data_IF_061428488154
#
_entry.id   IF_061428488154
#
_cell.length_a   1.000
_cell.length_b   1.000
_cell.length_c   1.000
_cell.angle_alpha   90.00
_cell.angle_beta   90.00
_cell.angle_gamma   90.00
#
_symmetry.space_group_name_H-M   'P 1'
#
loop_
_entity.id
_entity.type
_entity.pdbx_description
1 polymer ?
#
# COMPACT_ATOMS: atom_id res chain seq x y z
N UNK A 1 17.81 -8.64 17.33
CA UNK A 1 17.16 -7.50 17.12
C UNK A 1 15.84 -6.67 18.32
N UNK A 2 14.90 -8.28 18.82
CA UNK A 2 14.69 -7.48 19.91
C UNK A 2 15.21 -7.55 21.27
N UNK A 3 16.32 -8.17 21.58
CA UNK A 3 17.06 -7.91 22.17
C UNK A 3 18.19 -6.63 22.67
N UNK A 4 18.40 -6.06 21.23
CA UNK A 4 18.26 -4.28 21.37
C UNK A 4 17.71 -3.59 21.16
N UNK A 5 16.13 -4.14 21.46
CA UNK A 5 15.26 -3.05 21.10
C UNK A 5 14.95 -2.25 19.68
N UNK A 6 15.83 -2.90 18.81
CA UNK A 6 15.19 -2.79 17.59
C UNK A 6 14.11 -3.63 17.04
N UNK A 7 13.22 -3.00 15.96
CA UNK A 7 12.00 -3.43 15.24
C UNK A 7 12.55 -4.07 14.00
N UNK A 8 11.85 -4.72 12.80
CA UNK A 8 11.66 -4.66 11.47
C UNK A 8 10.72 -3.83 10.44
N UNK A 9 10.80 -3.10 9.87
CA UNK A 9 10.63 -2.88 8.87
C UNK A 9 9.94 -3.21 7.70
N UNK A 10 8.93 -4.12 7.35
CA UNK A 10 8.56 -4.88 6.10
C UNK A 10 7.97 -4.50 4.97
N UNK A 11 8.46 -4.53 4.03
CA UNK A 11 8.09 -3.87 2.47
C UNK A 11 7.69 -5.08 1.60
N UNK A 12 6.92 -4.44 0.73
CA UNK A 12 6.52 -5.78 0.21
C UNK A 12 6.60 -6.31 -1.23
N UNK A 13 8.12 -5.85 -1.39
CA UNK A 13 8.51 -6.27 -2.74
C UNK A 13 8.30 -7.45 -2.97
N UNK A 14 8.12 -8.96 -2.05
CA UNK A 14 7.98 -10.12 -2.36
C UNK A 14 6.50 -10.37 -3.34
N UNK A 15 5.99 -9.45 -3.16
CA UNK A 15 4.78 -9.16 -3.59
C UNK A 15 4.77 -8.85 -5.52
N UNK A 16 5.63 -8.35 -6.03
CA UNK A 16 6.11 -8.12 -7.29
C UNK A 16 7.33 -8.90 -7.56
N UNK A 17 8.41 -9.71 -6.57
CA UNK A 17 9.51 -10.42 -7.12
C UNK A 17 9.21 -11.47 -6.45
N UNK A 18 8.23 -12.18 -6.04
CA UNK A 18 8.00 -13.79 -5.25
C UNK A 18 8.45 -14.32 -6.67
N UNK A 19 7.84 -14.63 -7.85
CA UNK A 19 7.92 -15.23 -8.81
C UNK A 19 9.24 -15.54 -9.39
N UNK A 20 10.22 -14.22 -9.55
CA UNK A 20 11.82 -14.66 -9.57
C UNK A 20 12.76 -15.27 -8.74
N UNK A 21 12.23 -15.29 -7.03
CA UNK A 21 12.64 -15.57 -6.17
C UNK A 21 12.41 -16.73 -5.95
N UNK A 22 11.33 -17.49 -6.74
CA UNK A 22 10.80 -18.72 -6.35
C UNK A 22 12.36 -19.45 -7.39
N UNK A 23 11.94 -18.99 -8.87
CA UNK A 23 12.70 -19.33 -10.18
C UNK A 23 14.33 -19.40 -9.94
N UNK A 24 15.05 -18.70 -8.78
CA UNK A 24 16.46 -18.84 -8.13
C UNK A 24 16.56 -19.88 -7.06
N UNK A 25 15.82 -19.59 -6.40
CA UNK A 25 15.93 -19.96 -4.85
C UNK A 25 14.69 -21.67 -4.79
N UNK A 26 13.79 -21.72 -5.20
CA UNK A 26 13.15 -22.35 -5.24
C UNK A 26 11.72 -22.27 -4.38
N UNK A 27 10.88 -23.20 -4.40
CA UNK A 27 9.31 -22.71 -3.82
C UNK A 27 9.69 -22.77 -2.22
N UNK A 28 10.67 -23.70 -1.71
CA UNK A 28 10.76 -23.80 -0.30
C UNK A 28 11.28 -22.63 0.12
N UNK A 29 12.31 -21.76 -0.21
CA UNK A 29 13.25 -20.56 0.43
C UNK A 29 11.54 -19.94 0.59
N UNK A 30 10.92 -19.47 -0.39
CA UNK A 30 10.24 -18.34 -0.35
C UNK A 30 9.00 -18.25 0.70
N UNK A 31 8.62 -19.39 0.97
CA UNK A 31 7.60 -19.74 2.26
C UNK A 31 7.71 -18.68 3.22
N UNK A 32 9.12 -18.61 4.03
CA UNK A 32 9.24 -18.18 4.96
C UNK A 32 9.79 -16.38 4.66
N UNK A 33 9.84 -15.58 3.52
CA UNK A 33 10.42 -14.44 2.72
C UNK A 33 9.80 -13.47 2.81
N UNK A 34 9.46 -12.74 3.49
CA UNK A 34 10.25 -12.24 4.80
C UNK A 34 9.57 -13.41 5.71
N UNK A 35 9.86 -13.92 6.84
CA UNK A 35 8.91 -14.80 7.70
C UNK A 35 8.13 -13.77 8.64
N UNK A 36 7.48 -13.00 8.29
CA UNK A 36 6.33 -11.91 9.31
C UNK A 36 5.60 -12.75 10.09
N UNK A 37 5.32 -14.17 9.99
CA UNK A 37 4.68 -14.43 11.15
C UNK A 37 5.40 -14.92 12.28
N UNK A 38 6.52 -15.40 11.90
CA UNK A 38 7.48 -15.67 13.22
C UNK A 38 8.61 -14.92 13.71
N UNK A 39 8.57 -13.36 13.42
CA UNK A 39 8.78 -12.31 13.67
C UNK A 39 7.43 -11.93 14.94
N UNK A 40 7.06 -11.94 14.52
CA UNK A 40 5.31 -11.62 15.53
C UNK A 40 5.31 -12.41 16.67
N UNK A 41 5.71 -13.80 16.44
CA UNK A 41 5.63 -15.28 17.62
C UNK A 41 6.86 -14.68 18.54
N UNK A 42 8.18 -14.50 18.14
CA UNK A 42 8.70 -13.43 18.97
C UNK A 42 9.21 -12.51 19.58
N UNK A 43 7.39 -12.29 19.02
CA UNK A 43 7.37 -10.30 19.88
C UNK A 43 8.56 -9.48 19.32
N UNK A 44 8.97 -9.59 17.90
CA UNK A 44 9.94 -8.35 17.56
C UNK A 44 9.06 -7.18 17.10
N UNK A 45 9.36 -5.94 17.37
CA UNK A 45 8.27 -5.09 16.72
C UNK A 45 8.41 -4.47 15.12
N UNK A 46 7.13 -4.65 14.41
CA UNK A 46 7.07 -5.14 13.13
C UNK A 46 6.29 -3.93 12.74
N UNK A 47 6.35 -3.50 11.36
CA UNK A 47 5.53 -2.32 10.94
C UNK A 47 6.05 -2.58 9.05
N UNK A 48 4.52 -1.99 8.06
CA UNK A 48 4.90 -1.89 7.34
C UNK A 48 5.39 -0.87 6.84
N UNK A 49 5.45 -1.03 5.06
CA UNK A 49 5.86 0.36 4.66
C UNK A 49 5.73 -0.19 2.49
N UNK A 50 5.95 0.61 1.90
CA UNK A 50 5.82 0.13 0.66
C UNK A 50 7.04 0.39 -0.06
N UNK A 51 7.96 1.77 0.38
CA UNK A 51 9.32 1.91 -0.41
C UNK A 51 8.97 2.14 -1.61
N UNK A 52 8.10 2.50 -1.85
CA UNK A 52 7.49 3.09 -2.96
C UNK A 52 8.34 4.26 -3.66
N UNK A 53 8.61 4.85 -4.68
CA UNK A 53 8.01 4.29 -5.69
C UNK A 53 8.85 3.26 -6.66
N UNK A 54 9.75 3.23 -6.60
CA UNK A 54 11.37 2.55 -7.09
C UNK A 54 11.41 0.80 -7.16
N UNK A 55 10.74 0.36 -5.65
CA UNK A 55 11.05 -0.85 -5.39
C UNK A 55 10.29 -1.16 -5.74
N UNK A 56 8.73 -0.90 -5.36
CA UNK A 56 7.19 -1.33 -5.24
C UNK A 56 6.25 -0.51 -5.48
N UNK A 57 4.82 -0.69 -5.37
CA UNK A 57 3.96 0.12 -5.68
C UNK A 57 3.56 0.78 -4.94
N UNK A 58 3.21 2.19 -4.41
CA UNK A 58 2.97 2.91 -3.17
C UNK A 58 1.72 2.51 -2.59
N UNK A 59 0.88 1.62 -3.70
CA UNK A 59 -0.49 1.03 -3.27
C UNK A 59 0.09 0.57 -1.84
N UNK A 60 -1.02 0.97 -0.29
CA UNK A 60 -0.56 0.19 0.52
C UNK A 60 -1.96 -1.22 0.74
N UNK A 61 -2.86 -0.98 -0.26
CA UNK A 61 -3.94 -2.55 0.00
C UNK A 61 -2.90 -3.43 -0.88
N UNK A 62 -2.15 -3.30 -1.67
CA UNK A 62 -0.72 -4.70 -2.25
C UNK A 62 -0.74 -5.18 -1.39
N UNK A 63 0.09 -4.08 -0.53
CA UNK A 63 0.97 -4.95 0.38
C UNK A 63 0.04 -5.72 1.92
N UNK A 64 -1.13 -5.41 2.00
CA UNK A 64 -2.05 -6.11 2.68
C UNK A 64 -2.18 -7.29 2.21
N UNK A 65 -3.27 -6.83 0.78
CA UNK A 65 -3.36 -8.27 0.23
C UNK A 65 -2.29 -9.38 0.01
N UNK A 66 -0.63 -8.81 -0.21
CA UNK A 66 0.33 -9.91 -0.17
C UNK A 66 -0.13 -10.68 1.09
N UNK A 67 0.50 -9.82 2.19
CA UNK A 67 0.10 -10.55 3.35
C UNK A 67 -1.01 -11.55 4.14
N UNK A 68 -1.98 -11.17 3.46
CA UNK A 68 -3.24 -11.96 3.77
C UNK A 68 -3.03 -13.23 3.21
N UNK A 69 -3.08 -12.60 1.84
CA UNK A 69 -3.53 -13.66 1.01
C UNK A 69 -2.45 -14.65 0.67
N UNK A 70 -1.26 -14.50 1.17
CA UNK A 70 0.75 -15.20 1.01
C UNK A 70 0.33 -14.65 -0.59
N UNK A 71 -0.22 -14.37 -1.61
CA UNK A 71 0.38 -14.18 -3.17
C UNK A 71 1.07 -13.14 -3.44
N UNK A 72 1.88 -12.92 -4.95
CA UNK A 72 2.38 -11.91 -5.86
C UNK A 72 1.25 -11.54 -6.23
N UNK A 73 1.68 -10.31 -7.18
CA UNK A 73 0.52 -9.45 -7.48
C UNK A 73 0.17 -10.63 -8.99
N UNK A 74 0.96 -11.38 -9.60
CA UNK A 74 0.41 -12.57 -10.43
C UNK A 74 -0.14 -12.90 -9.70
N UNK A 75 -0.56 -13.45 -8.60
CA UNK A 75 -1.31 -14.53 -8.38
C UNK A 75 -0.74 -15.58 -7.51
N UNK A 76 0.60 -15.65 -8.14
CA UNK A 76 1.36 -16.76 -7.55
C UNK A 76 1.47 -17.17 -5.38
N UNK A 77 0.91 -18.25 -5.40
CA UNK A 77 0.86 -18.42 -4.25
C UNK A 77 2.80 -18.63 -3.37
N UNK A 78 3.10 -18.01 -2.54
CA UNK A 78 4.11 -17.58 -1.86
C UNK A 78 4.39 -18.46 -0.80
N UNK A 79 3.60 -17.87 0.36
CA UNK A 79 3.54 -18.31 1.62
C UNK A 79 2.07 -19.37 1.77
N UNK A 80 2.52 -20.54 2.59
CA UNK A 80 1.52 -21.37 3.57
C UNK A 80 0.63 -19.97 4.15
N UNK A 81 -0.35 -21.11 5.06
CA UNK A 81 -0.89 -20.64 6.07
C UNK A 81 -0.26 -20.50 7.49
N UNK A 82 0.88 -20.81 7.53
CA UNK A 82 1.74 -20.29 9.14
C UNK A 82 2.30 -19.31 8.71
N UNK A 83 2.70 -18.83 7.73
CA UNK A 83 3.22 -17.05 7.17
C UNK A 83 2.38 -16.18 6.89
N UNK A 84 1.12 -16.34 6.50
CA UNK A 84 -0.46 -15.84 6.18
C UNK A 84 -0.43 -15.23 7.50
N UNK A 85 -0.98 -13.58 6.94
CA UNK A 85 -1.60 -13.14 8.26
C UNK A 85 -3.43 -12.96 8.49
N UNK A 86 -3.68 -12.72 9.35
CA UNK A 86 -5.31 -12.50 10.05
C UNK A 86 -5.37 -11.00 9.18
N UNK A 87 -6.39 -10.29 8.78
CA UNK A 87 -6.51 -9.52 8.28
C UNK A 87 -6.24 -7.81 9.24
N UNK A 88 -6.96 -8.20 10.49
CA UNK A 88 -6.50 -7.07 11.58
C UNK A 88 -5.05 -7.26 12.01
N UNK A 89 -4.37 -7.81 12.12
CA UNK A 89 -2.81 -8.32 12.59
C UNK A 89 -1.95 -7.37 11.23
N UNK A 90 -2.73 -7.74 9.78
CA UNK A 90 -2.11 -7.12 8.67
C UNK A 90 -2.26 -5.63 8.96
N UNK A 91 -3.35 -5.12 9.51
CA UNK A 91 -3.76 -4.00 8.98
C UNK A 91 -3.15 -3.09 10.48
N UNK A 92 -3.18 -3.29 10.93
CA UNK A 92 -2.52 -3.84 12.52
C UNK A 92 -0.70 -2.87 12.93
N UNK A 93 -0.17 -4.00 11.77
CA UNK A 93 1.42 -3.67 10.89
C UNK A 93 1.40 -2.23 10.19
N UNK A 94 0.38 -2.22 9.31
CA UNK A 94 0.41 -1.27 8.60
C UNK A 94 0.12 0.35 9.21
N UNK A 95 -0.62 0.07 10.64
CA UNK A 95 -0.54 1.24 11.36
C UNK A 95 -0.14 1.34 12.35
N UNK A 96 -0.53 1.02 13.75
CA UNK A 96 0.06 0.98 14.77
C UNK A 96 1.19 0.58 15.15
N UNK A 97 1.78 -0.39 14.34
CA UNK A 97 2.80 -1.20 14.02
C UNK A 97 3.95 -0.02 13.24
N UNK A 98 3.28 0.75 12.63
CA UNK A 98 4.34 1.65 12.13
C UNK A 98 4.44 2.96 12.48
N UNK A 99 3.67 3.79 13.39
CA UNK A 99 3.73 4.19 14.62
C UNK A 99 4.41 4.33 15.53
N UNK A 100 5.50 3.08 16.12
CA UNK A 100 6.71 2.63 16.92
C UNK A 100 7.63 2.89 16.24
N UNK A 101 7.69 2.74 15.02
CA UNK A 101 9.20 3.12 14.30
C UNK A 101 9.45 4.74 14.17
N UNK A 102 8.24 5.72 14.62
CA UNK A 102 8.52 6.72 14.98
C UNK A 102 8.37 7.38 15.80
N UNK A 103 8.38 6.46 17.35
CA UNK A 103 8.28 6.81 18.40
C UNK A 103 7.14 7.70 18.85
N UNK A 104 5.68 7.31 18.62
CA UNK A 104 4.61 7.93 18.41
C UNK A 104 3.26 6.63 18.61
N UNK A 105 3.62 5.57 19.25
CA UNK A 105 2.98 4.78 19.84
C UNK A 105 2.20 5.22 21.19
N UNK A 106 0.48 5.43 20.88
CA UNK A 106 -0.27 5.92 21.41
C UNK A 106 -0.80 7.09 21.22
N UNK A 107 -0.16 7.90 20.43
CA UNK A 107 -0.36 9.10 19.67
C UNK A 107 -0.99 8.59 18.10
N UNK A 108 -0.93 7.56 17.68
CA UNK A 108 -1.84 7.39 16.22
C UNK A 108 -1.54 6.08 15.98
N UNK A 109 -2.50 5.79 14.38
CA UNK A 109 -2.17 4.44 14.46
C UNK A 109 -3.73 3.35 14.75
N UNK A 110 -4.45 4.74 15.73
CA UNK A 110 -5.53 3.83 15.66
C UNK A 110 -6.31 4.66 16.05
N UNK A 111 -7.71 4.46 16.01
CA UNK A 111 -9.16 5.27 16.08
C UNK A 111 -9.55 5.11 17.76
N UNK A 112 -9.08 5.77 18.20
CA UNK A 112 -9.53 6.08 20.14
C UNK A 112 -9.29 7.62 20.16
N UNK A 113 -9.78 7.71 21.57
CA UNK A 113 -9.63 8.75 22.44
C UNK A 113 -8.44 8.95 22.54
N UNK A 114 -7.48 10.64 22.44
CA UNK A 114 -6.91 11.07 22.79
C UNK A 114 -5.71 10.70 21.57
N UNK A 115 -6.10 10.25 20.33
CA UNK A 115 -5.48 10.46 19.44
C UNK A 115 -5.33 11.39 18.44
N UNK A 116 -3.89 11.30 17.17
CA UNK A 116 -4.22 12.34 16.50
C UNK A 116 -5.34 11.46 15.25
N UNK A 117 -6.45 12.69 15.07
CA UNK A 117 -7.30 12.52 14.02
C UNK A 117 -6.98 11.82 12.63
N UNK A 118 -6.38 10.68 12.68
CA UNK A 118 -5.66 10.23 11.22
C UNK A 118 -6.53 9.49 10.79
N UNK A 119 -7.06 9.46 9.98
CA UNK A 119 -8.74 8.42 9.50
C UNK A 119 -8.27 8.42 7.99
N UNK A 120 -9.36 6.96 7.32
CA UNK A 120 -9.58 7.15 6.02
C UNK A 120 -10.89 6.41 6.15
N UNK A 121 -11.49 6.61 5.11
CA UNK A 121 -13.08 6.09 5.24
C UNK A 121 -12.30 5.21 3.94
N UNK A 122 -12.45 3.93 3.30
CA UNK A 122 -12.34 3.36 2.22
C UNK A 122 -13.71 3.47 1.60
N UNK A 123 -13.16 2.77 -0.14
CA UNK A 123 -14.01 2.68 -1.12
C UNK A 123 -14.80 1.10 -0.34
N UNK A 124 -14.38 0.20 -0.10
CA UNK A 124 -15.00 -1.09 -0.05
C UNK A 124 -14.12 -1.70 1.85
N UNK A 125 -15.19 -2.14 2.47
CA UNK A 125 -15.10 -2.58 3.81
C UNK A 125 -13.65 -4.11 3.16
N UNK A 126 -12.47 -3.67 4.08
CA UNK A 126 -11.37 -4.73 3.85
C UNK A 126 -11.22 -5.88 4.72
N UNK A 127 -12.55 -5.49 5.46
CA UNK A 127 -12.73 -7.16 6.46
C UNK A 127 -13.64 -7.64 5.88
N UNK A 128 -14.37 -7.85 4.79
CA UNK A 128 -15.69 -8.39 4.46
C UNK A 128 -15.03 -8.76 2.60
N UNK A 129 -14.30 -8.12 2.22
CA UNK A 129 -14.16 -8.19 1.00
C UNK A 129 -13.85 -9.61 0.31
N UNK A 130 -13.63 -10.02 -0.79
CA UNK A 130 -13.05 -11.00 -1.44
C UNK A 130 -11.53 -11.11 -1.08
N UNK A 131 -10.36 -11.76 -1.22
CA UNK A 131 -9.02 -11.36 -0.85
C UNK A 131 -8.62 -10.82 -1.96
N UNK A 132 -9.03 -11.14 -2.91
CA UNK A 132 -8.29 -10.47 -4.57
C UNK A 132 -8.95 -8.96 -4.73
N UNK A 133 -9.92 -8.93 -4.19
CA UNK A 133 -10.71 -7.35 -4.06
C UNK A 133 -10.00 -6.12 -3.34
N UNK A 134 -9.03 -6.75 -2.30
CA UNK A 134 -8.07 -5.96 -1.37
C UNK A 134 -7.13 -5.16 -1.97
N UNK A 135 -6.92 -5.26 -2.96
CA UNK A 135 -5.72 -5.01 -4.02
C UNK A 135 -6.02 -3.40 -4.47
N UNK A 136 -7.78 -3.90 -5.35
CA UNK A 136 -8.57 -2.54 -5.34
C UNK A 136 -8.90 -1.70 -4.51
N UNK A 137 -8.87 -1.56 -3.21
CA UNK A 137 -9.39 -0.79 -2.25
C UNK A 137 -8.61 0.65 -3.13
N UNK A 138 -9.69 1.65 -2.50
CA UNK A 138 -8.82 3.07 -2.33
C UNK A 138 -9.78 3.89 -1.22
N UNK A 139 -9.01 4.72 -0.84
CA UNK A 139 -9.51 5.61 0.18
C UNK A 139 -10.50 7.10 -0.63
N UNK A 140 -11.28 7.06 -0.25
CA UNK A 140 -12.81 8.26 -0.61
C UNK A 140 -12.47 9.19 0.35
N UNK A 141 -11.98 8.99 1.33
CA UNK A 141 -11.73 10.12 2.32
C UNK A 141 -10.42 10.16 3.00
N UNK A 142 -9.39 11.03 3.35
CA UNK A 142 -8.75 11.01 3.93
C UNK A 142 -8.43 12.57 4.93
N UNK A 143 -8.41 12.06 6.51
CA UNK A 143 -7.98 13.38 7.29
C UNK A 143 -6.73 13.00 8.00
N UNK A 144 -6.01 14.02 8.14
CA UNK A 144 -4.84 14.03 8.88
C UNK A 144 -4.95 15.26 9.35
N UNK A 145 -4.96 15.29 10.96
CA UNK A 145 -4.34 15.30 12.34
C UNK A 145 -5.80 16.72 12.40
N UNK A 146 -6.97 15.85 11.94
CA UNK A 146 -8.60 16.89 11.63
C UNK A 146 -8.73 17.20 10.51
N UNK A 147 -8.10 17.36 9.47
CA UNK A 147 -8.02 18.42 8.31
C UNK A 147 -8.69 17.19 7.25
N UNK A 148 -9.10 17.73 6.52
CA UNK A 148 -9.92 16.67 5.35
C UNK A 148 -8.34 17.06 4.36
N UNK A 149 -7.56 15.96 3.75
CA UNK A 149 -6.63 16.48 2.82
C UNK A 149 -6.60 15.50 1.58
N UNK A 150 -8.01 14.85 1.53
CA UNK A 150 -8.40 13.96 0.22
C UNK A 150 -9.68 13.54 0.23
N UNK A 151 -10.58 14.18 -0.71
CA UNK A 151 -11.80 13.40 -0.62
C UNK A 151 -12.16 13.13 -2.05
N UNK A 152 -13.20 12.38 -2.19
CA UNK A 152 -13.49 12.03 -3.55
C UNK A 152 -14.74 10.90 -3.34
N UNK A 153 -15.47 10.56 -4.95
CA UNK A 153 -16.68 10.33 -4.55
C UNK A 153 -17.98 11.43 -4.22
N UNK A 154 -18.98 10.66 -2.98
CA UNK A 154 -19.73 10.65 -1.89
C UNK A 154 -19.14 12.05 -1.35
N UNK A 155 -18.08 12.12 -0.59
CA UNK A 155 -16.94 13.29 0.23
C UNK A 155 -16.26 14.25 -0.68
N UNK A 156 -16.36 14.43 -2.38
CA UNK A 156 -15.77 15.85 -2.95
C UNK A 156 -16.08 16.86 -2.80
N UNK A 157 -17.42 17.20 -1.99
CA UNK A 157 -17.61 18.59 -0.99
C UNK A 157 -16.48 19.11 -0.33
N UNK A 158 -15.57 18.03 0.55
CA UNK A 158 -14.88 17.88 1.24
C UNK A 158 -13.79 18.32 0.43
N UNK A 159 -13.43 18.19 -0.59
CA UNK A 159 -12.10 17.77 -1.26
C UNK A 159 -11.40 19.12 -0.89
N UNK A 160 -9.82 19.66 -0.47
CA UNK A 160 -9.33 21.00 -0.28
C UNK A 160 -9.27 21.27 -1.77
N UNK A 161 -8.92 22.64 -1.72
CA UNK A 161 -8.37 23.50 -3.11
C UNK A 161 -7.29 22.62 -3.57
N UNK A 162 -7.83 22.33 -5.17
CA UNK A 162 -6.21 21.44 -5.74
C UNK A 162 -5.31 22.06 -5.71
N UNK A 163 -3.89 21.45 -5.30
CA UNK A 163 -2.83 22.08 -5.07
C UNK A 163 -1.89 22.70 -6.46
N UNK A 164 -1.50 23.75 -6.21
CA UNK A 164 -1.09 24.25 -7.90
C UNK A 164 0.16 23.44 -8.06
N UNK A 165 -0.39 22.95 -9.53
CA UNK A 165 0.97 22.72 -10.41
C UNK A 165 1.94 23.57 -11.03
N UNK A 166 2.95 23.67 -10.89
CA UNK A 166 3.91 24.36 -11.56
C UNK A 166 3.65 23.81 -13.19
N UNK A 167 3.02 24.83 -13.84
CA UNK A 167 2.34 24.69 -15.33
C UNK A 167 3.21 24.07 -16.01
N UNK A 168 4.49 24.91 -16.40
CA UNK A 168 5.14 24.13 -17.84
C UNK A 168 6.14 23.20 -18.10
N UNK A 169 6.95 22.96 -16.85
CA UNK A 169 7.60 21.36 -16.93
C UNK A 169 6.72 20.49 -16.33
N UNK A 170 5.60 20.40 -15.59
CA UNK A 170 5.32 19.32 -14.77
C UNK A 170 4.90 18.32 -15.90
N UNK A 171 5.19 16.58 -15.16
CA UNK A 171 4.15 16.29 -16.23
C UNK A 171 2.96 15.77 -16.12
N UNK A 172 2.15 15.92 -14.93
CA UNK A 172 0.74 16.23 -14.65
C UNK A 172 0.18 17.59 -15.16
N UNK A 173 0.46 18.00 -15.78
CA UNK A 173 -0.37 19.10 -16.76
C UNK A 173 -0.37 18.62 -18.26
N UNK A 174 0.30 17.44 -18.91
CA UNK A 174 0.74 16.90 -20.09
C UNK A 174 -0.10 15.45 -19.85
N UNK A 175 0.07 15.05 -18.96
CA UNK A 175 -0.44 13.59 -18.54
C UNK A 175 -1.40 13.48 -17.27
N UNK A 176 -2.34 13.34 -17.70
CA UNK A 176 -3.29 13.54 -16.64
C UNK A 176 -3.37 12.02 -15.72
N UNK A 177 -3.48 12.35 -14.20
CA UNK A 177 -3.12 11.07 -13.36
C UNK A 177 -3.81 10.38 -13.88
N UNK A 178 -3.01 8.88 -13.64
CA UNK A 178 -3.21 7.77 -14.68
C UNK A 178 -4.16 7.29 -13.76
N UNK A 179 -4.88 7.30 -12.93
CA UNK A 179 -5.63 6.39 -12.60
C UNK A 179 -7.05 6.70 -11.73
N UNK A 180 -7.12 8.35 -12.00
CA UNK A 180 -8.81 9.52 -11.61
C UNK A 180 -9.32 9.81 -12.75
N UNK A 181 -8.69 10.10 -13.97
CA UNK A 181 -9.62 10.61 -15.29
C UNK A 181 -9.18 9.43 -16.22
N UNK A 182 -10.42 8.72 -16.16
CA UNK A 182 -10.44 7.72 -17.37
C UNK A 182 -10.58 9.03 -18.72
N UNK A 183 -9.27 9.15 -19.71
CA UNK A 183 -9.42 10.14 -20.68
C UNK A 183 -11.18 9.84 -20.99
N UNK A 184 -12.01 11.06 -21.25
CA UNK A 184 -13.37 10.85 -22.19
C UNK A 184 -13.10 10.02 -23.30
N UNK A 185 -14.04 9.16 -23.56
CA UNK A 185 -14.30 8.36 -24.73
C UNK A 185 -13.52 8.54 -25.75
N UNK A 186 -13.69 9.85 -26.16
CA UNK A 186 -13.00 10.80 -27.51
C UNK A 186 -11.60 11.10 -27.68
N UNK A 187 -10.87 9.91 -26.59
CA UNK A 187 -8.79 10.88 -26.92
C UNK A 187 -8.81 9.84 -27.87
N UNK A 188 -8.79 9.95 -29.25
CA UNK A 188 -8.23 8.78 -30.19
C UNK A 188 -6.71 8.72 -29.86
N UNK A 189 -6.67 7.12 -29.99
CA UNK A 189 -5.32 6.24 -29.64
C UNK A 189 -4.06 7.15 -30.42
N UNK A 190 -4.17 8.01 -31.52
CA UNK A 190 -3.59 8.65 -32.36
C UNK A 190 -2.31 9.51 -31.26
N UNK A 191 -2.48 9.60 -30.12
CA UNK A 191 -1.43 10.13 -29.21
C UNK A 191 -0.46 9.00 -28.24
N UNK A 192 -0.58 8.08 -28.42
CA UNK A 192 0.36 7.18 -27.68
C UNK A 192 1.06 6.90 -28.89
N UNK A 193 1.17 7.00 -30.00
CA UNK A 193 1.88 6.16 -31.09
C UNK A 193 3.37 7.03 -31.07
N UNK A 194 3.22 8.51 -30.69
CA UNK A 194 4.38 9.16 -31.12
C UNK A 194 5.25 9.42 -29.78
N UNK A 195 4.74 8.54 -28.56
CA UNK A 195 6.04 8.68 -27.75
C UNK A 195 7.44 7.18 -27.58
N UNK A 196 6.53 6.45 -28.63
CA UNK A 196 7.57 5.48 -29.25
C UNK A 196 8.75 5.47 -29.75
N UNK A 197 8.81 6.90 -30.31
CA UNK A 197 10.48 7.56 -31.35
C UNK A 197 10.95 8.55 -30.74
N UNK A 198 10.97 8.64 -29.57
CA UNK A 198 12.07 9.63 -28.60
C UNK A 198 13.37 8.51 -27.92
N UNK A 199 13.50 7.31 -28.01
CA UNK A 199 13.78 5.92 -27.42
C UNK A 199 14.67 5.39 -28.47
N UNK A 200 15.10 5.94 -29.57
CA UNK A 200 16.36 5.16 -30.75
C UNK A 200 17.66 5.87 -30.45
#
# INVERSE_FOLDING_TARGET
>A
VKALGGGIAVQHRMAFQGEYFVDRYGKEAVKHTPPVAKMLALDVPVGLGTDATRVASYNPWTALYWLVSGRTVGGMAMYDDANRLPRDVALELWTAGSAWFSSEQGKKGRLAAGQLADLVVLSKDYFSVAEEEIKGIESVLTVVDGKVVYAAGHFSPLAPPPIPVLPEWSPVVKVPGHYRFAPPATAKIGAMVQMHQCCG
#
